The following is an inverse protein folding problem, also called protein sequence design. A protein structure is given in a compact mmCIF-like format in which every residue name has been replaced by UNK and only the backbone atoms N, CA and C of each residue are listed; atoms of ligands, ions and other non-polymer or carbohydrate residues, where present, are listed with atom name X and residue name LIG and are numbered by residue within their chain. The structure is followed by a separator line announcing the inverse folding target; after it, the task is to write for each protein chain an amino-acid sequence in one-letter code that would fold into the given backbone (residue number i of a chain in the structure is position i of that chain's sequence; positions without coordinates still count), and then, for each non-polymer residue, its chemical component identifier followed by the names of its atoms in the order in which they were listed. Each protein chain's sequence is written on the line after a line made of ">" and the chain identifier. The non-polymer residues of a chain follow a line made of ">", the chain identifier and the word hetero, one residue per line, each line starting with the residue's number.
data_IF_479333377696
#
_entry.id   IF_479333377696
#
_cell.length_a   1.000
_cell.length_b   1.000
_cell.length_c   1.000
_cell.angle_alpha   90.00
_cell.angle_beta   90.00
_cell.angle_gamma   90.00
#
_symmetry.space_group_name_H-M   'P 1'
#
loop_
_entity.id
_entity.type
_entity.pdbx_description
1 polymer ?
#
# COMPACT_ATOMS: atom_id res chain seq x y z
N UNK A 1 -7.22 0.60 2.31
CA UNK A 1 -5.76 1.57 2.05
C UNK A 1 -4.80 1.12 1.95
N UNK A 2 -3.95 2.52 1.49
CA UNK A 2 -2.61 1.74 1.63
C UNK A 2 -1.54 3.33 2.49
N UNK A 3 -0.56 2.38 3.53
CA UNK A 3 0.55 2.72 3.91
C UNK A 3 1.82 3.33 3.06
N UNK A 4 1.81 4.66 3.38
CA UNK A 4 2.96 5.38 2.69
C UNK A 4 3.17 6.03 1.69
N UNK A 5 2.67 7.52 1.99
CA UNK A 5 2.63 8.37 0.83
C UNK A 5 3.97 8.82 0.19
N UNK A 6 4.78 7.77 0.11
CA UNK A 6 6.26 7.84 -1.07
C UNK A 6 5.90 7.77 -2.28
N UNK A 7 6.72 7.54 -3.26
CA UNK A 7 6.17 7.97 -4.94
C UNK A 7 5.72 6.02 -5.02
N UNK A 8 5.99 5.10 -4.70
CA UNK A 8 5.60 3.96 -5.28
C UNK A 8 4.05 3.75 -4.72
N UNK A 9 3.58 4.47 -2.98
CA UNK A 9 2.38 4.21 -2.42
C UNK A 9 1.11 4.94 -3.25
N UNK A 10 2.01 6.76 -3.01
CA UNK A 10 1.24 7.45 -4.60
C UNK A 10 1.32 6.80 -5.36
N UNK A 11 1.43 6.28 -6.14
CA UNK A 11 1.15 5.60 -7.71
C UNK A 11 0.35 4.22 -7.69
N UNK A 12 0.52 3.39 -6.31
CA UNK A 12 -0.42 2.49 -6.03
C UNK A 12 -1.73 3.28 -6.05
N UNK A 13 -1.74 3.87 -4.75
CA UNK A 13 -3.39 4.75 -4.77
C UNK A 13 -4.15 5.39 -5.82
N UNK A 14 -3.37 5.56 -6.96
CA UNK A 14 -3.54 6.44 -7.72
C UNK A 14 -4.23 5.70 -8.98
N UNK A 15 -2.97 4.50 -9.29
CA UNK A 15 -3.72 3.28 -10.17
C UNK A 15 -4.94 2.68 -9.15
N UNK A 16 -5.26 2.33 -7.92
CA UNK A 16 -6.45 2.25 -7.26
C UNK A 16 -7.64 2.97 -8.08
N UNK A 17 -7.36 3.88 -7.23
CA UNK A 17 -8.56 4.90 -8.01
C UNK A 17 -9.08 5.36 -9.68
N UNK A 18 -7.81 5.03 -10.36
CA UNK A 18 -8.03 4.86 -11.26
C UNK A 18 -9.12 3.58 -12.07
N UNK A 19 -8.98 2.81 -11.55
CA UNK A 19 -9.52 1.44 -11.51
C UNK A 19 -11.52 1.47 -10.51
N UNK A 20 -11.86 2.66 -10.37
CA UNK A 20 -12.97 3.34 -9.64
C UNK A 20 -13.02 2.60 -8.18
N UNK A 21 -11.47 2.81 -6.96
CA UNK A 21 -11.82 2.47 -5.97
C UNK A 21 -11.71 3.50 -5.05
N UNK A 22 -12.38 3.71 -3.89
CA UNK A 22 -12.08 4.81 -3.22
C UNK A 22 -10.57 4.28 -2.28
N UNK A 23 -9.65 4.93 -1.86
CA UNK A 23 -7.95 4.68 -1.65
C UNK A 23 -8.07 6.01 -0.31
N UNK A 24 -8.00 5.16 0.62
CA UNK A 24 -7.17 6.38 1.80
C UNK A 24 -5.29 5.91 1.72
N UNK A 25 -4.89 6.92 1.96
CA UNK A 25 -3.58 7.18 1.20
C UNK A 25 -2.96 7.54 2.50
N UNK A 26 -2.46 6.95 3.59
CA UNK A 26 -1.67 6.93 4.74
C UNK A 26 -0.24 7.38 4.84
N UNK A 27 -0.32 8.87 5.43
CA UNK A 27 1.21 8.98 5.39
C UNK A 27 1.77 9.61 7.15
N UNK A 28 2.93 9.63 7.68
CA UNK A 28 3.20 9.37 8.73
C UNK A 28 3.61 10.87 8.85
N UNK A 29 4.02 11.77 8.20
CA UNK A 29 4.31 12.92 8.06
C UNK A 29 3.29 13.84 7.68
N UNK A 30 2.91 14.71 8.85
CA UNK A 30 1.38 15.45 8.99
C UNK A 30 1.51 16.75 7.64
N UNK A 31 2.87 17.19 7.22
CA UNK A 31 2.91 18.23 6.49
C UNK A 31 2.97 17.99 5.11
N UNK A 32 3.43 16.62 4.68
CA UNK A 32 3.25 16.03 3.42
C UNK A 32 1.73 15.87 3.23
N UNK A 33 0.93 15.49 4.37
CA UNK A 33 -0.11 14.88 4.35
C UNK A 33 -0.86 16.03 3.85
N UNK A 34 -1.18 17.06 4.62
CA UNK A 34 -1.30 18.47 4.41
C UNK A 34 -1.55 18.98 3.40
N UNK A 35 -0.32 18.95 2.33
CA UNK A 35 0.34 19.12 1.22
C UNK A 35 -0.65 18.22 -0.01
N UNK A 36 -0.65 17.14 0.19
CA UNK A 36 -1.26 16.48 -0.29
C UNK A 36 -3.23 16.47 -0.62
N UNK A 37 -3.38 16.80 0.45
CA UNK A 37 -4.79 17.35 0.52
C UNK A 37 -5.03 18.33 0.05
N UNK A 38 -4.51 19.50 0.45
CA UNK A 38 -4.42 20.69 -0.34
C UNK A 38 -4.20 20.98 -1.75
N UNK A 39 -3.71 20.46 -2.30
CA UNK A 39 -2.80 20.69 -3.90
C UNK A 39 -3.28 19.24 -4.90
N UNK A 40 -3.40 18.68 -3.68
CA UNK A 40 -3.61 16.93 -4.55
C UNK A 40 -2.19 16.35 -5.84
N UNK A 41 -1.15 16.91 -5.13
CA UNK A 41 0.13 16.66 -6.07
C UNK A 41 0.95 16.20 -4.92
N UNK A 42 2.05 15.13 -5.14
CA UNK A 42 2.61 14.51 -4.22
C UNK A 42 4.12 15.23 -4.92
N UNK A 43 4.26 16.42 -4.49
CA UNK A 43 5.33 16.93 -5.28
C UNK A 43 6.77 16.93 -4.79
N UNK A 44 6.53 16.13 -3.83
CA UNK A 44 7.95 15.51 -3.18
C UNK A 44 8.59 14.30 -4.27
N UNK A 45 7.48 13.54 -4.26
CA UNK A 45 7.66 11.97 -4.52
C UNK A 45 7.58 11.55 -5.83
N UNK A 46 6.15 12.65 -6.53
CA UNK A 46 5.67 11.90 -7.28
C UNK A 46 5.11 13.41 -8.44
N UNK A 47 5.72 14.19 -8.72
CA UNK A 47 5.42 15.52 -8.47
C UNK A 47 4.52 15.79 -10.36
N UNK A 48 4.82 14.92 -11.49
CA UNK A 48 3.88 15.03 -12.01
C UNK A 48 2.34 14.71 -12.62
N UNK A 49 2.00 14.00 -11.25
CA UNK A 49 1.28 13.00 -10.69
C UNK A 49 -0.21 14.12 -9.86
N UNK A 50 -1.44 14.34 -10.65
CA UNK A 50 -2.91 14.37 -9.68
C UNK A 50 -3.26 13.54 -9.59
N UNK A 51 -3.59 13.93 -7.77
CA UNK A 51 -4.29 12.82 -7.15
C UNK A 51 -5.81 12.54 -7.32
N UNK A 52 -6.36 11.27 -8.05
CA UNK A 52 -7.67 11.13 -8.61
C UNK A 52 -8.77 11.56 -7.24
N UNK A 53 -10.12 11.67 -7.36
CA UNK A 53 -10.99 11.96 -6.27
C UNK A 53 -10.93 11.10 -4.94
N UNK A 54 -11.01 9.96 -5.53
CA UNK A 54 -11.21 8.86 -4.68
C UNK A 54 -10.03 8.18 -3.95
N UNK A 55 -9.24 9.19 -3.65
CA UNK A 55 -7.63 9.21 -3.09
C UNK A 55 -7.83 9.94 -2.18
N UNK A 56 -7.86 9.34 -0.68
CA UNK A 56 -8.44 10.61 0.63
C UNK A 56 -6.56 10.53 1.16
N UNK A 57 -6.07 11.43 1.10
CA UNK A 57 -4.96 11.70 2.54
C UNK A 57 -5.14 11.92 3.65
N UNK A 58 -4.62 10.71 4.31
CA UNK A 58 -4.80 10.56 5.66
C UNK A 58 -3.45 10.68 6.88
N UNK A 59 -4.00 11.54 7.88
CA UNK A 59 -2.72 11.24 8.83
C UNK A 59 -2.99 10.24 9.83
N UNK A 60 -3.95 9.93 10.19
CA UNK A 60 -4.54 8.77 11.40
C UNK A 60 -4.34 7.77 10.45
N UNK A 61 -3.19 6.12 11.12
CA UNK A 61 -3.66 5.35 10.34
C UNK A 61 -5.03 4.20 11.05
N UNK A 62 -5.64 4.29 12.35
CA UNK A 62 -6.71 3.66 12.46
C UNK A 62 -7.83 4.02 11.93
N UNK A 63 -7.69 5.72 11.25
CA UNK A 63 -8.95 6.25 10.12
C UNK A 63 -8.61 5.19 8.51
N UNK A 64 -7.65 5.36 8.66
CA UNK A 64 -6.85 4.97 7.23
C UNK A 64 -7.31 3.48 6.56
N UNK A 65 -7.50 2.73 8.30
CA UNK A 65 -7.33 1.42 8.22
C UNK A 65 -9.39 0.84 8.24
N UNK A 66 -9.77 1.24 8.91
CA UNK A 66 -11.48 1.11 9.37
C UNK A 66 -11.91 0.63 8.10
N UNK A 67 -12.58 -0.31 8.35
CA UNK A 67 -13.24 -1.39 6.91
C UNK A 67 -12.43 -1.63 6.04
N UNK A 68 -11.17 -1.48 5.70
CA UNK A 68 -10.32 -1.83 4.91
C UNK A 68 -10.27 -3.10 4.37
N UNK A 69 -10.96 -3.21 2.95
CA UNK A 69 -10.70 -4.79 2.42
C UNK A 69 -9.42 -4.95 2.51
N UNK A 70 -8.69 -4.19 1.98
CA UNK A 70 -6.98 -4.09 1.45
C UNK A 70 -6.19 -3.86 2.32
N UNK A 71 -5.44 -3.88 2.89
CA UNK A 71 -3.99 -3.23 3.58
C UNK A 71 -2.98 -2.76 2.92
N UNK A 72 -2.86 -1.84 2.11
CA UNK A 72 -1.73 -2.22 1.27
C UNK A 72 0.00 -1.81 1.77
N UNK A 73 0.73 -1.89 2.11
CA UNK A 73 1.99 -1.73 2.83
C UNK A 73 3.08 -1.19 1.52
N UNK A 74 3.44 -0.01 1.18
CA UNK A 74 4.56 0.37 0.54
C UNK A 74 5.12 1.89 1.23
N UNK A 75 5.64 1.37 2.22
CA UNK A 75 6.52 2.09 3.08
C UNK A 75 8.31 1.01 2.88
N UNK A 76 8.91 2.16 3.16
CA UNK A 76 10.51 1.66 3.02
C UNK A 76 10.74 0.39 3.66
N UNK A 77 11.44 -0.72 3.18
CA UNK A 77 11.77 -1.63 3.85
C UNK A 77 12.09 -1.49 5.66
N UNK A 78 12.95 -0.57 6.32
CA UNK A 78 13.52 -0.37 7.21
C UNK A 78 12.16 0.22 8.02
N UNK A 79 11.22 0.61 8.10
CA UNK A 79 9.98 1.15 8.29
C UNK A 79 8.75 0.20 8.57
N UNK A 80 8.68 -1.15 7.60
CA UNK A 80 7.98 -1.90 7.32
C UNK A 80 7.17 -2.39 9.02
N UNK A 81 8.23 -2.86 9.74
CA UNK A 81 7.92 -3.47 11.40
C UNK A 81 7.24 -2.77 12.27
N UNK A 82 7.73 -0.97 12.33
CA UNK A 82 7.24 -0.56 12.65
C UNK A 82 5.92 0.01 12.87
N UNK A 83 5.88 0.12 11.35
CA UNK A 83 4.15 0.50 11.12
C UNK A 83 3.26 -0.72 11.03
N UNK A 84 3.95 -2.46 10.82
CA UNK A 84 3.58 -3.53 10.97
C UNK A 84 3.02 -3.60 12.70
N UNK A 85 3.39 -3.09 13.41
CA UNK A 85 3.25 -3.22 15.31
C UNK A 85 2.13 -1.76 15.02
N UNK A 86 1.89 -1.10 14.61
CA UNK A 86 1.19 -0.03 14.76
C UNK A 86 -0.22 -0.49 14.26
N UNK A 87 -0.42 -1.12 13.19
CA UNK A 87 -1.49 -1.38 12.73
C UNK A 87 -2.27 -3.04 13.23
N UNK A 88 -1.71 -3.51 13.88
CA UNK A 88 -1.99 -5.02 14.18
C UNK A 88 -2.90 -5.30 14.59
N UNK A 89 -3.60 -4.00 15.75
CA UNK A 89 -4.30 -3.97 16.23
C UNK A 89 -5.68 -3.59 15.81
N UNK A 90 -5.77 -2.99 14.22
CA UNK A 90 -6.59 -2.38 13.34
C UNK A 90 -7.05 -3.53 12.41
N UNK A 91 -6.28 -4.43 12.40
CA UNK A 91 -6.57 -6.01 11.29
C UNK A 91 -7.47 -6.63 11.95
N UNK A 92 -8.29 -6.49 10.79
CA UNK A 92 -9.83 -7.34 11.03
C UNK A 92 -9.47 -8.56 10.30
N UNK A 93 -10.40 -9.84 10.68
CA UNK A 93 -9.96 -11.27 9.99
C UNK A 93 -10.09 -11.32 8.39
N UNK A 94 -11.08 -10.57 7.91
CA UNK A 94 -11.50 -10.75 6.65
C UNK A 94 -10.46 -9.78 5.33
N UNK A 95 -9.90 -8.82 6.52
CA UNK A 95 -8.85 -8.21 5.73
C UNK A 95 -7.33 -8.90 4.75
N UNK A 96 -7.33 -8.49 3.71
CA UNK A 96 -6.02 -8.61 3.15
C UNK A 96 -4.76 -8.35 3.10
N UNK A 97 -4.11 -8.01 3.66
CA UNK A 97 -2.45 -7.37 3.79
C UNK A 97 -2.02 -7.73 2.65
N UNK A 98 -1.65 -6.63 1.71
CA UNK A 98 -0.79 -6.83 0.17
C UNK A 98 0.63 -6.10 1.20
N UNK A 99 1.81 -6.33 0.85
CA UNK A 99 3.17 -6.39 1.18
C UNK A 99 3.57 -5.94 -0.46
N UNK A 100 3.76 -4.80 -0.90
CA UNK A 100 4.16 -3.92 -1.72
C UNK A 100 5.48 -3.83 -1.44
N UNK A 101 6.11 -3.88 -0.75
CA UNK A 101 7.59 -3.42 -0.04
C UNK A 101 8.80 -4.32 -1.19
N UNK A 102 9.52 -3.83 -1.47
CA UNK A 102 10.64 -4.13 -2.20
C UNK A 102 12.04 -4.10 -0.98
N UNK A 103 12.46 -5.34 -0.75
CA UNK A 103 13.95 -5.54 -0.40
C UNK A 103 13.51 -6.38 1.54
N UNK A 104 14.53 -6.43 2.14
CA UNK A 104 14.58 -7.20 3.00
C UNK A 104 14.86 -6.62 4.33
N UNK A 105 14.72 -7.11 5.74
CA UNK A 105 15.38 -6.02 7.22
C UNK A 105 16.76 -6.44 7.33
N UNK A 106 17.39 -5.84 7.15
CA UNK A 106 18.75 -5.81 7.59
C UNK A 106 19.69 -6.49 8.42
N UNK A 107 18.69 -5.98 9.76
CA UNK A 107 19.08 -6.65 11.21
C UNK A 107 18.90 -8.54 11.31
N UNK A 108 17.63 -8.96 10.52
CA UNK A 108 17.17 -10.24 10.36
C UNK A 108 17.09 -10.97 9.09
N UNK A 109 17.59 -10.33 8.39
CA UNK A 109 17.51 -11.07 6.74
C UNK A 109 16.31 -11.01 6.50
N UNK A 110 15.00 -10.86 7.69
CA UNK A 110 13.39 -11.62 6.95
C UNK A 110 13.20 -10.74 5.89
N UNK A 111 12.23 -11.32 4.56
CA UNK A 111 11.57 -11.09 3.61
C UNK A 111 10.30 -10.30 4.81
N UNK A 112 10.27 -9.19 4.00
CA UNK A 112 8.89 -8.58 4.45
C UNK A 112 7.60 -8.79 5.05
N UNK A 113 7.38 -10.22 4.16
CA UNK A 113 5.80 -11.40 4.84
C UNK A 113 6.20 -11.79 5.87
N UNK A 114 7.94 -12.13 6.48
CA UNK A 114 7.76 -12.83 7.67
C UNK A 114 7.77 -11.89 8.73
N UNK A 115 8.00 -10.85 8.30
CA UNK A 115 8.00 -9.62 9.27
C UNK A 115 6.52 -9.26 9.82
N UNK A 116 5.55 -9.34 8.19
CA UNK A 116 4.35 -8.98 9.22
C UNK A 116 3.58 -10.16 9.29
N UNK A 117 3.90 -11.21 9.21
CA UNK A 117 3.73 -12.95 9.98
C UNK A 117 3.81 -12.69 11.44
N UNK A 118 5.09 -12.18 11.55
CA UNK A 118 5.35 -12.44 12.71
C UNK A 118 4.99 -11.16 13.98
N UNK A 119 4.03 -10.15 13.41
CA UNK A 119 4.03 -9.01 14.08
C UNK A 119 2.18 -8.97 14.35
N UNK A 120 1.55 -9.19 13.03
CA UNK A 120 0.29 -9.77 13.20
C UNK A 120 -0.21 -11.08 13.20
N UNK A 121 -0.51 -11.30 14.63
CA UNK A 121 -1.31 -12.68 14.79
C UNK A 121 -2.91 -12.91 14.23
N UNK A 122 -3.29 -11.61 13.83
CA UNK A 122 -4.83 -11.69 13.07
C UNK A 122 -4.73 -13.08 12.03
N UNK A 123 -6.11 -13.54 12.03
CA UNK A 123 -6.06 -14.73 10.80
C UNK A 123 -6.49 -13.67 9.48
N UNK A 124 -5.47 -13.35 9.11
CA UNK A 124 -5.46 -12.33 7.55
C UNK A 124 -4.95 -12.87 6.66
N UNK A 125 -5.41 -12.82 5.41
CA UNK A 125 -4.61 -13.08 4.27
C UNK A 125 -3.31 -11.97 4.16
N UNK A 126 -2.24 -12.53 3.68
CA UNK A 126 -1.29 -12.04 3.28
C UNK A 126 -0.66 -12.36 1.26
N UNK A 127 -0.57 -11.27 0.87
CA UNK A 127 0.03 -11.39 -0.45
C UNK A 127 0.70 -10.61 -0.70
N UNK A 128 1.84 -10.79 -1.25
CA UNK A 128 3.05 -10.00 -1.80
C UNK A 128 2.53 -9.85 -3.36
N UNK A 129 3.02 -8.70 -3.68
CA UNK A 129 3.15 -7.68 -4.64
C UNK A 129 4.53 -7.57 -5.20
N UNK A 130 4.89 -7.89 -6.44
CA UNK A 130 6.31 -7.57 -6.55
C UNK A 130 6.18 -7.60 -8.28
N UNK A 131 7.34 -6.81 -8.98
CA UNK A 131 7.96 -7.00 -9.94
C UNK A 131 8.74 -5.78 -10.64
N UNK A 132 9.41 -5.87 -11.76
CA UNK A 132 9.90 -4.75 -12.60
C UNK A 132 8.53 -3.26 -12.68
N UNK A 133 8.75 -2.45 -11.52
CA UNK A 133 7.72 -1.66 -11.48
C UNK A 133 8.61 -0.54 -11.12
N UNK A 134 7.69 0.73 -11.46
CA UNK A 134 8.58 2.08 -11.54
C UNK A 134 6.67 3.30 -10.74
N UNK A 135 7.09 3.41 -10.33
CA UNK A 135 6.03 4.73 -9.87
C UNK A 135 5.47 5.52 -10.62
N UNK A 136 6.58 6.11 -11.22
CA UNK A 136 5.92 6.84 -12.20
C UNK A 136 5.15 6.25 -13.61
N UNK A 137 5.84 5.09 -13.95
CA UNK A 137 5.03 4.63 -15.10
C UNK A 137 3.67 3.86 -14.76
N UNK A 138 3.61 3.33 -13.88
CA UNK A 138 2.67 2.74 -12.65
C UNK A 138 1.49 4.22 -13.01
N UNK A 139 2.01 5.21 -12.32
CA UNK A 139 0.78 6.41 -12.10
C UNK A 139 0.00 6.78 -12.95
N UNK A 140 1.19 6.56 -14.57
CA UNK A 140 0.90 7.31 -15.77
C UNK A 140 0.44 6.50 -16.80
N UNK A 141 -0.62 5.18 -15.88
CA UNK A 141 -1.27 3.61 -16.25
C UNK A 141 -0.33 3.36 -17.32
N UNK A 142 0.85 3.28 -17.95
CA UNK A 142 1.64 2.70 -18.56
C UNK A 142 1.84 1.36 -18.20
N UNK A 143 1.60 0.04 -19.34
CA UNK A 143 1.88 -1.16 -19.13
C UNK A 143 3.23 -1.63 -18.06
N UNK A 144 2.58 -2.26 -17.23
CA UNK A 144 3.74 -2.17 -16.22
C UNK A 144 3.36 -4.45 -15.84
N UNK A 145 4.04 -5.11 -15.73
CA UNK A 145 3.98 -6.14 -15.41
C UNK A 145 3.90 -6.78 -13.74
N UNK A 146 3.08 -7.19 -13.38
CA UNK A 146 3.46 -7.63 -11.27
C UNK A 146 3.30 -9.02 -11.13
N UNK A 147 3.88 -9.38 -10.43
CA UNK A 147 3.47 -10.60 -10.16
C UNK A 147 2.85 -10.52 -8.21
N UNK A 148 1.93 -11.27 -8.43
CA UNK A 148 0.96 -11.55 -6.88
C UNK A 148 0.90 -12.77 -6.44
N UNK A 149 2.13 -12.85 -5.02
CA UNK A 149 1.70 -14.64 -4.57
C UNK A 149 1.47 -14.46 -3.00
N UNK A 150 1.10 -15.23 -2.50
CA UNK A 150 0.55 -15.62 -1.23
C UNK A 150 0.19 -16.89 -1.28
N UNK A 151 -0.55 -17.31 0.15
CA UNK A 151 -0.97 -18.63 0.89
C UNK A 151 -2.17 -19.12 0.18
N UNK A 152 -2.49 -18.07 0.33
CA UNK A 152 -4.40 -17.93 -0.26
C UNK A 152 -4.76 -17.62 -1.49
N UNK A 153 -4.84 -18.97 -2.35
CA UNK A 153 -4.99 -18.87 -3.58
C UNK A 153 -6.79 -17.93 -4.30
N UNK A 154 -7.43 -17.87 -3.13
CA UNK A 154 -8.87 -16.69 -3.14
C UNK A 154 -8.07 -15.42 -3.22
N UNK A 155 -7.44 -14.96 -2.20
CA UNK A 155 -6.95 -14.02 -1.90
C UNK A 155 -5.93 -13.27 -2.61
N UNK A 156 -4.81 -14.24 -3.51
CA UNK A 156 -4.25 -14.11 -5.02
C UNK A 156 -5.09 -13.46 -5.61
N UNK A 157 -6.17 -14.52 -6.52
CA UNK A 157 -6.92 -14.16 -6.89
C UNK A 157 -7.95 -12.92 -7.30
N UNK A 158 -7.82 -12.60 -5.78
CA UNK A 158 -8.74 -11.46 -5.43
C UNK A 158 -8.11 -9.81 -5.73
N UNK A 159 -6.48 -10.04 -5.14
CA UNK A 159 -5.67 -8.97 -5.44
C UNK A 159 -5.65 -8.85 -7.24
N UNK A 160 -4.87 -10.10 -8.00
CA UNK A 160 -4.67 -9.89 -9.20
C UNK A 160 -6.19 -9.20 -10.16
N UNK A 161 -7.34 -9.92 -9.74
CA UNK A 161 -8.11 -9.50 -10.31
C UNK A 161 -8.69 -7.43 -9.93
N UNK A 162 -8.99 -7.12 -8.70
CA UNK A 162 -8.74 -5.50 -8.23
C UNK A 162 -7.56 -5.18 -8.52
N UNK A 163 -5.97 -5.22 -8.40
CA UNK A 163 -5.21 -4.37 -8.94
C UNK A 163 -4.78 -4.45 -10.09
N UNK A 164 -5.69 -4.97 -11.37
CA UNK A 164 -5.50 -5.08 -12.15
C UNK A 164 -6.01 -3.87 -13.17
N UNK A 165 -5.60 -3.00 -14.29
CA UNK A 165 -5.85 -1.99 -15.05
C UNK A 165 -6.83 -3.06 -16.39
N UNK A 166 -7.43 -2.29 -17.04
CA UNK A 166 -8.02 -2.60 -18.24
C UNK A 166 -6.87 -2.29 -19.33
#
# INVERSE_FOLDING_TARGET
>A
AVLGCGGWGTALAVHLASTGRPVRLWGRDPVLVGSLTENRINSVYLPDVVLPELVQPMGSIGTALSGARYVVIAVPSHGVRDVVRQIAGYIEPDTTIVSAVKGIEETTLFRMSEIIQEEVVASCSLVVLSGPSFAAEVARCLPTAVVVSGDSEDAVASVQHDFRSR
#
